data_IF_809039345172
#
_entry.id   IF_809039345172
#
_cell.length_a   1.000
_cell.length_b   1.000
_cell.length_c   1.000
_cell.angle_alpha   90.00
_cell.angle_beta   90.00
_cell.angle_gamma   90.00
#
_symmetry.space_group_name_H-M   'P 1'
#
loop_
_entity.id
_entity.type
_entity.pdbx_description
1 polymer ?
#
# COMPACT_ATOMS: atom_id res chain seq x y z
N UNK A 1 -22.27 56.48 -53.40
CA UNK A 1 -22.56 55.52 -53.51
C UNK A 1 -21.14 54.69 -53.10
N UNK A 2 -20.45 54.37 -51.86
CA UNK A 2 -19.02 54.48 -51.46
C UNK A 2 -19.31 52.73 -51.17
N UNK A 3 -18.19 52.28 -51.24
CA UNK A 3 -18.34 50.38 -50.87
C UNK A 3 -17.52 50.55 -49.53
N UNK A 4 -17.82 49.25 -49.25
CA UNK A 4 -17.53 48.81 -47.40
C UNK A 4 -15.99 48.05 -47.85
N UNK A 5 -15.40 48.32 -46.58
CA UNK A 5 -14.00 47.42 -46.66
C UNK A 5 -14.41 47.54 -45.16
N UNK A 6 -14.34 45.90 -44.96
CA UNK A 6 -14.54 44.69 -43.75
C UNK A 6 -12.91 44.65 -43.24
N UNK A 7 -12.79 44.91 -41.72
CA UNK A 7 -11.59 44.57 -41.41
C UNK A 7 -12.16 43.84 -39.69
N UNK A 8 -12.15 42.76 -40.35
CA UNK A 8 -12.33 41.39 -39.03
C UNK A 8 -11.18 41.07 -38.26
N UNK A 9 -11.00 41.63 -36.94
CA UNK A 9 -10.23 41.75 -35.92
C UNK A 9 -10.65 40.54 -35.35
N UNK A 10 -9.54 39.81 -35.52
CA UNK A 10 -9.46 37.89 -35.20
C UNK A 10 -8.61 37.84 -33.93
N UNK A 11 -9.10 38.33 -33.32
CA UNK A 11 -8.30 38.30 -31.89
C UNK A 11 -7.77 36.69 -31.14
N UNK A 12 -6.39 36.38 -31.71
CA UNK A 12 -6.16 35.33 -31.25
C UNK A 12 -5.96 34.54 -29.81
N UNK A 13 -6.65 34.44 -28.81
CA UNK A 13 -6.55 33.47 -28.04
C UNK A 13 -5.39 33.06 -27.72
N UNK A 14 -4.61 33.25 -26.99
CA UNK A 14 -3.27 32.83 -26.72
C UNK A 14 -3.52 31.97 -25.38
N UNK A 15 -4.04 30.63 -25.51
CA UNK A 15 -4.17 29.27 -24.66
C UNK A 15 -2.65 29.80 -24.16
N UNK A 16 -2.53 30.12 -22.58
CA UNK A 16 -1.58 29.49 -21.72
C UNK A 16 -1.50 28.31 -21.57
N UNK A 17 -0.36 27.76 -22.05
CA UNK A 17 -0.44 25.76 -21.68
C UNK A 17 0.34 26.35 -20.61
N UNK A 18 -0.37 25.66 -19.33
CA UNK A 18 -0.18 25.11 -17.98
C UNK A 18 0.71 24.19 -18.33
N UNK A 19 2.27 24.46 -18.35
CA UNK A 19 3.21 23.69 -18.18
C UNK A 19 3.31 22.79 -16.99
N UNK A 20 2.68 22.08 -17.06
CA UNK A 20 2.68 20.51 -16.26
C UNK A 20 4.06 20.84 -16.10
N UNK A 21 4.32 21.00 -14.54
CA UNK A 21 5.76 20.79 -14.01
C UNK A 21 5.63 19.17 -13.37
N UNK A 22 6.20 18.16 -14.41
CA UNK A 22 6.13 16.44 -13.44
C UNK A 22 6.93 17.32 -12.37
N UNK A 23 6.29 17.08 -11.48
CA UNK A 23 6.64 16.92 -9.99
C UNK A 23 7.93 15.48 -9.67
N UNK A 24 8.36 15.50 -8.77
CA UNK A 24 9.39 14.40 -8.82
C UNK A 24 8.40 13.03 -8.44
N UNK A 25 8.95 12.29 -9.53
CA UNK A 25 9.09 10.76 -9.10
C UNK A 25 7.24 10.10 -8.84
N UNK A 26 6.90 8.82 -9.43
CA UNK A 26 5.09 8.65 -9.15
C UNK A 26 5.44 7.86 -8.23
N UNK A 27 4.81 8.00 -6.90
CA UNK A 27 4.42 7.04 -6.04
C UNK A 27 3.85 5.37 -6.68
N UNK A 28 4.51 4.30 -7.18
CA UNK A 28 3.98 3.63 -7.61
C UNK A 28 2.41 3.14 -6.89
N UNK A 29 1.38 3.18 -7.16
CA UNK A 29 0.33 2.41 -6.58
C UNK A 29 0.29 1.45 -7.52
N UNK A 30 0.29 0.07 -6.83
CA UNK A 30 -0.58 -0.83 -7.79
C UNK A 30 -1.82 -2.00 -6.09
N UNK A 31 -2.54 -2.43 -7.02
CA UNK A 31 -3.36 -3.12 -6.53
C UNK A 31 -4.14 -4.57 -7.25
N UNK A 32 -4.18 -5.26 -6.53
CA UNK A 32 -4.63 -6.74 -7.08
C UNK A 32 -5.75 -7.19 -6.41
N UNK A 33 -6.86 -7.74 -7.00
CA UNK A 33 -8.03 -8.10 -7.12
C UNK A 33 -8.16 -9.34 -6.99
N UNK A 34 -9.03 -10.33 -5.77
CA UNK A 34 -9.16 -11.52 -5.66
C UNK A 34 -10.61 -11.62 -6.20
N UNK A 35 -10.54 -11.94 -7.20
CA UNK A 35 -12.09 -12.68 -7.72
C UNK A 35 -12.81 -14.07 -7.18
N UNK A 36 -11.74 -15.03 -6.81
CA UNK A 36 -11.80 -15.96 -6.81
C UNK A 36 -12.92 -16.13 -5.14
N UNK A 37 -12.22 -15.23 -4.24
CA UNK A 37 -13.07 -15.42 -2.80
C UNK A 37 -12.14 -16.96 -2.51
N UNK A 38 -11.00 -17.58 -2.59
CA UNK A 38 -10.36 -18.83 -2.55
C UNK A 38 -9.76 -18.36 -0.78
N UNK A 39 -10.03 -17.56 -0.27
CA UNK A 39 -9.22 -17.28 1.03
C UNK A 39 -9.95 -18.42 1.84
N UNK A 40 -8.90 -19.24 1.91
CA UNK A 40 -8.58 -20.58 2.74
C UNK A 40 -8.78 -19.53 4.42
N UNK A 41 -10.04 -20.14 5.15
CA UNK A 41 -9.54 -20.25 6.57
C UNK A 41 -10.16 -18.59 7.07
N UNK A 42 -11.83 -18.31 6.25
CA UNK A 42 -12.58 -17.53 7.07
C UNK A 42 -12.18 -15.83 6.78
N UNK A 43 -11.26 -15.77 6.17
CA UNK A 43 -11.35 -14.34 5.93
C UNK A 43 -11.20 -14.33 4.36
N UNK A 44 -12.11 -14.19 3.60
CA UNK A 44 -11.85 -13.35 2.60
C UNK A 44 -11.32 -12.47 1.63
N UNK A 45 -10.37 -13.17 0.88
CA UNK A 45 -9.25 -11.52 0.62
C UNK A 45 -10.24 -10.57 -0.76
N UNK A 46 -10.26 -9.72 -0.97
CA UNK A 46 -11.06 -8.77 -1.93
C UNK A 46 -9.96 -8.03 -3.06
N UNK A 47 -9.58 -7.27 -2.01
CA UNK A 47 -8.14 -6.44 -2.59
C UNK A 47 -7.29 -5.82 -2.10
N UNK A 48 -5.98 -5.98 -2.50
CA UNK A 48 -4.81 -5.49 -2.10
C UNK A 48 -4.17 -3.90 -2.73
N UNK A 49 -3.88 -2.87 -1.82
CA UNK A 49 -3.77 -1.73 -2.62
C UNK A 49 -2.22 -1.48 -1.34
N UNK A 50 -1.27 -0.80 -2.69
CA UNK A 50 -0.01 -0.22 -2.43
C UNK A 50 0.29 0.90 -2.69
N UNK A 51 0.69 1.99 -1.58
CA UNK A 51 0.83 3.39 -1.98
C UNK A 51 2.44 3.28 -1.69
N UNK A 52 3.41 3.19 -2.47
CA UNK A 52 4.75 3.19 -2.06
C UNK A 52 5.39 4.86 -2.14
N UNK A 53 5.41 5.56 -1.44
CA UNK A 53 6.23 6.84 -2.06
C UNK A 53 7.68 6.28 -0.82
N UNK A 54 8.40 7.35 -1.31
CA UNK A 54 9.89 7.36 -1.10
C UNK A 54 9.97 8.05 0.52
N UNK A 55 9.49 8.27 0.81
CA UNK A 55 9.35 8.01 2.58
C UNK A 55 8.84 6.95 3.54
N UNK A 56 7.47 7.17 2.55
CA UNK A 56 6.29 6.14 3.46
C UNK A 56 5.42 5.09 2.94
N UNK A 57 4.99 4.24 3.09
CA UNK A 57 4.39 2.96 2.25
C UNK A 57 2.97 2.99 3.31
N UNK A 58 2.10 3.14 2.34
CA UNK A 58 0.53 3.02 2.86
C UNK A 58 0.34 1.48 2.41
N UNK A 59 -0.63 0.53 3.00
CA UNK A 59 -0.26 -0.72 2.79
C UNK A 59 -2.16 -0.46 2.95
N UNK A 60 -3.08 -1.50 1.83
CA UNK A 60 -4.30 -1.59 2.93
C UNK A 60 -4.97 -2.94 2.11
N UNK A 61 -5.84 -3.52 3.16
CA UNK A 61 -6.24 -4.96 2.72
C UNK A 61 -7.77 -4.59 2.88
N UNK A 62 -8.12 -5.04 2.11
CA UNK A 62 -9.74 -5.06 1.59
C UNK A 62 -10.34 -6.86 2.11
N UNK A 63 -11.08 -6.86 2.45
CA UNK A 63 -11.73 -8.40 2.79
C UNK A 63 -13.36 -8.55 3.08
N UNK A 64 -14.17 -9.50 2.29
CA UNK A 64 -15.32 -9.23 2.05
C UNK A 64 -16.10 -9.15 3.50
N UNK A 65 -15.42 -9.74 4.71
CA UNK A 65 -16.27 -9.52 6.15
C UNK A 65 -14.91 -9.55 7.09
N UNK A 66 -15.01 -8.54 7.67
CA UNK A 66 -13.61 -8.57 8.01
C UNK A 66 -14.41 -8.13 10.24
N UNK A 67 -12.87 -9.52 10.27
CA UNK A 67 -13.71 -9.91 11.67
C UNK A 67 -13.17 -9.02 13.00
N UNK A 68 -13.98 -9.32 13.97
CA UNK A 68 -13.42 -7.50 15.06
C UNK A 68 -12.68 -8.25 15.61
N UNK A 69 -11.99 -9.16 15.56
CA UNK A 69 -10.25 -9.58 16.26
C UNK A 69 -9.25 -10.25 15.03
N UNK A 70 -8.30 -10.06 15.40
CA UNK A 70 -7.15 -10.73 14.75
C UNK A 70 -5.66 -10.12 14.41
N UNK A 71 -4.73 -10.37 13.81
CA UNK A 71 -3.74 -10.11 13.50
C UNK A 71 -3.60 -10.58 11.78
N UNK A 72 -3.13 -9.25 10.97
CA UNK A 72 -2.43 -9.08 9.88
C UNK A 72 -1.42 -8.75 9.68
N UNK A 73 -0.52 -8.76 8.70
CA UNK A 73 0.76 -8.69 8.27
C UNK A 73 0.86 -8.40 6.85
N UNK A 74 0.98 -7.03 6.89
CA UNK A 74 0.96 -6.36 5.62
C UNK A 74 2.46 -6.06 5.34
N UNK A 75 3.66 -6.77 4.32
CA UNK A 75 4.70 -7.31 4.58
C UNK A 75 5.13 -6.74 3.14
N UNK A 76 6.42 -6.25 3.22
CA UNK A 76 7.53 -5.94 1.86
C UNK A 76 8.46 -7.68 2.10
N UNK A 77 9.06 -8.02 0.81
CA UNK A 77 10.18 -8.67 0.52
C UNK A 77 11.18 -8.02 -0.18
N UNK A 78 12.72 -7.89 -0.02
CA UNK A 78 13.78 -7.79 -1.04
C UNK A 78 13.61 -8.73 -1.89
N UNK A 79 13.66 -8.10 -3.22
CA UNK A 79 13.73 -9.16 -4.66
C UNK A 79 15.21 -10.31 -4.75
N UNK A 80 16.26 -9.77 -3.64
CA UNK A 80 17.54 -10.46 -4.23
C UNK A 80 17.56 -11.24 -3.69
N UNK A 81 17.39 -11.82 -2.31
CA UNK A 81 17.52 -12.77 -1.89
C UNK A 81 16.22 -13.50 -1.20
N UNK A 82 14.78 -12.68 -1.27
CA UNK A 82 13.27 -13.66 -0.75
C UNK A 82 13.30 -13.74 0.63
N UNK A 83 14.95 -13.63 1.62
CA UNK A 83 15.43 -13.79 3.02
C UNK A 83 14.88 -12.80 3.80
N UNK A 84 15.14 -11.01 3.28
CA UNK A 84 14.81 -10.31 3.92
C UNK A 84 13.76 -9.34 3.80
N UNK A 85 13.28 -8.42 4.44
CA UNK A 85 11.82 -8.47 4.55
C UNK A 85 11.59 -7.11 5.84
N UNK A 86 9.99 -7.15 5.99
CA UNK A 86 9.55 -6.36 7.01
C UNK A 86 8.30 -5.86 6.85
N UNK A 87 7.94 -5.38 7.50
CA UNK A 87 6.09 -4.55 7.41
C UNK A 87 5.38 -3.89 8.50
N UNK A 88 4.38 -4.08 8.94
CA UNK A 88 3.76 -3.95 9.57
C UNK A 88 2.85 -5.09 10.34
N UNK A 89 2.50 -5.21 11.25
CA UNK A 89 1.63 -6.23 12.34
C UNK A 89 0.71 -5.03 12.93
N UNK A 90 -0.60 -5.36 12.13
CA UNK A 90 -1.78 -4.86 12.94
C UNK A 90 -2.49 -6.39 13.58
N UNK A 91 -2.79 -5.56 14.88
CA UNK A 91 -3.56 -6.65 15.93
C UNK A 91 -4.45 -5.38 16.53
N UNK A 92 -6.24 -6.11 16.30
CA UNK A 92 -7.15 -5.82 17.15
C UNK A 92 -7.74 -6.72 17.95
N UNK A 93 -7.52 -6.13 19.63
CA UNK A 93 -7.88 -7.30 20.44
C UNK A 93 -9.08 -5.94 21.12
N UNK A 94 -9.71 -6.46 21.77
CA UNK A 94 -10.83 -5.58 22.79
C UNK A 94 -11.26 -4.38 22.83
N UNK A 95 -11.26 -4.10 21.38
CA UNK A 95 -11.88 -3.17 20.25
C UNK A 95 -10.45 -1.81 19.98
N UNK A 96 -9.14 -2.06 20.67
CA UNK A 96 -7.79 -1.44 20.38
C UNK A 96 -7.40 -2.07 19.39
N UNK A 97 -6.73 -1.07 18.16
CA UNK A 97 -5.69 -1.39 16.95
C UNK A 97 -4.43 -0.69 18.03
N UNK A 98 -3.70 -1.90 17.38
CA UNK A 98 -1.95 -1.49 17.61
C UNK A 98 -1.34 -2.08 16.30
N UNK A 99 -0.46 -0.95 15.89
CA UNK A 99 0.62 -1.51 15.05
C UNK A 99 2.28 -1.67 15.60
N UNK A 100 2.53 -2.61 14.78
CA UNK A 100 3.91 -2.51 15.09
C UNK A 100 4.96 -2.94 13.89
N UNK A 101 6.07 -2.09 13.29
CA UNK A 101 6.96 -2.53 12.20
C UNK A 101 7.67 -3.51 12.80
N UNK A 102 8.14 -4.27 12.11
CA UNK A 102 8.73 -5.34 12.06
C UNK A 102 10.26 -5.35 10.91
N UNK A 103 11.14 -5.65 11.10
CA UNK A 103 12.29 -6.39 9.99
C UNK A 103 12.15 -8.33 10.21
N UNK A 104 12.35 -8.37 9.01
CA UNK A 104 12.34 -9.89 8.98
C UNK A 104 13.79 -10.47 8.23
N UNK A 105 14.62 -11.49 8.90
CA UNK A 105 15.71 -11.64 8.06
C UNK A 105 15.71 -13.40 8.68
N UNK A 106 16.89 -14.31 8.21
CA UNK A 106 17.46 -15.19 8.79
C UNK A 106 16.98 -15.51 10.27
N UNK A 107 17.35 -14.99 11.17
CA UNK A 107 16.82 -15.34 12.55
C UNK A 107 15.56 -14.79 12.89
N UNK A 108 14.52 -14.51 12.44
CA UNK A 108 13.51 -14.47 12.34
C UNK A 108 12.70 -12.99 12.41
N UNK A 109 11.71 -13.11 13.02
CA UNK A 109 11.09 -11.29 13.22
C UNK A 109 11.13 -10.53 14.36
N UNK A 110 12.20 -9.73 13.75
CA UNK A 110 12.21 -8.56 15.26
C UNK A 110 11.31 -7.13 14.58
N UNK A 111 10.47 -7.39 16.29
CA UNK A 111 9.80 -5.69 16.22
C UNK A 111 10.50 -4.66 16.76
N UNK A 112 10.31 -3.95 15.91
CA UNK A 112 11.18 -2.66 16.40
C UNK A 112 10.44 -1.23 16.48
N UNK A 113 10.40 -0.42 17.77
CA UNK A 113 9.47 1.13 17.65
C UNK A 113 9.74 1.92 16.28
N UNK A 114 9.14 2.09 15.68
CA UNK A 114 9.03 2.93 14.37
C UNK A 114 8.34 4.20 14.19
N UNK A 115 8.43 5.24 14.62
CA UNK A 115 7.92 6.35 14.32
C UNK A 115 7.27 6.65 13.30
N UNK A 116 6.15 7.09 12.87
CA UNK A 116 5.61 7.31 11.96
C UNK A 116 4.22 5.89 11.80
N UNK A 117 4.74 4.70 12.22
CA UNK A 117 3.92 3.46 11.76
C UNK A 117 2.23 3.61 12.79
N UNK A 118 1.32 3.26 11.71
CA UNK A 118 0.47 3.27 12.20
C UNK A 118 -1.14 2.35 11.94
N UNK A 119 -1.91 2.38 11.73
CA UNK A 119 -2.89 1.08 11.56
C UNK A 119 -4.02 1.78 11.93
N UNK A 120 -5.15 1.37 10.94
CA UNK A 120 -6.53 1.42 11.16
C UNK A 120 -7.03 0.15 10.44
N UNK A 121 -8.21 0.03 11.74
CA UNK A 121 -9.42 -1.82 11.38
C UNK A 121 -10.83 -1.23 11.19
N UNK A 122 -11.00 -0.97 9.93
CA UNK A 122 -12.64 -0.62 9.99
C UNK A 122 -13.24 -1.46 9.32
N UNK A 123 -13.72 -2.13 10.70
CA UNK A 123 -15.21 -3.38 10.15
C UNK A 123 -16.37 -2.79 9.64
N UNK A 124 -16.91 -1.63 9.50
CA UNK A 124 -17.59 -0.87 8.59
C UNK A 124 -17.11 -0.57 7.07
N UNK A 125 -15.97 -0.51 6.57
CA UNK A 125 -15.46 -0.73 5.51
C UNK A 125 -14.88 -1.77 5.10
N UNK A 126 -14.98 -3.05 5.71
CA UNK A 126 -14.03 -3.88 5.89
C UNK A 126 -12.58 -4.42 5.43
N UNK A 127 -12.25 -3.48 5.39
CA UNK A 127 -10.56 -3.00 5.33
C UNK A 127 -9.61 -2.59 6.43
N UNK A 128 -8.53 -3.06 6.40
CA UNK A 128 -7.41 -2.46 7.32
C UNK A 128 -6.19 -2.04 6.68
N UNK A 129 -5.60 -1.26 7.45
CA UNK A 129 -4.37 0.08 6.38
C UNK A 129 -3.45 -0.18 7.59
N UNK A 130 -2.39 -0.26 6.99
CA UNK A 130 -1.31 0.34 8.05
C UNK A 130 -0.23 1.09 6.86
N UNK A 131 0.07 2.26 7.66
CA UNK A 131 1.38 2.86 7.25
C UNK A 131 2.92 3.21 7.93
N UNK A 132 3.91 2.98 7.30
CA UNK A 132 5.59 2.92 7.77
C UNK A 132 5.61 3.81 7.10
N UNK A 133 6.93 3.83 8.03
CA UNK A 133 8.35 5.21 7.14
C UNK A 133 9.43 4.24 6.72
N UNK A 134 9.90 4.06 5.86
CA UNK A 134 11.03 4.10 5.38
C UNK A 134 12.53 3.73 6.15
N UNK A 135 12.46 4.76 7.04
CA UNK A 135 14.00 5.39 7.99
C UNK A 135 13.80 4.21 8.75
N UNK A 136 12.52 3.23 9.36
CA UNK A 136 12.69 1.93 9.67
C UNK A 136 12.96 0.73 9.36
N UNK A 137 13.03 0.75 7.88
CA UNK A 137 13.52 -0.79 7.13
C UNK A 137 15.39 -0.72 7.11
N UNK A 138 15.68 -2.09 7.38
CA UNK A 138 17.19 -1.95 7.36
C UNK A 138 17.29 -2.46 6.22
N UNK A 139 16.83 -2.60 5.51
CA UNK A 139 16.93 -2.83 3.79
C UNK A 139 15.79 -1.91 3.18
N UNK A 140 16.79 -0.84 2.83
CA UNK A 140 16.46 0.47 1.31
C UNK A 140 14.57 -0.02 1.02
N UNK A 141 14.05 1.47 0.63
CA UNK A 141 12.70 1.26 -0.12
C UNK A 141 13.45 1.20 -2.13
N UNK A 142 14.41 0.86 -2.27
CA UNK A 142 15.45 1.16 -3.55
C UNK A 142 14.84 -0.24 -4.66
N UNK A 143 14.37 -1.43 -3.82
CA UNK A 143 14.41 -2.70 -4.39
C UNK A 143 13.24 -3.31 -4.28
N UNK A 144 12.46 -3.37 -3.00
CA UNK A 144 11.62 -3.91 -2.51
C UNK A 144 10.13 -4.17 -3.61
N UNK A 145 10.22 -4.62 -4.44
CA UNK A 145 9.08 -4.82 -5.34
C UNK A 145 8.22 -5.94 -4.95
N UNK A 146 7.97 -6.33 -3.88
CA UNK A 146 7.01 -7.27 -3.52
C UNK A 146 6.53 -7.40 -2.32
N UNK A 147 4.88 -6.58 -2.35
CA UNK A 147 4.24 -6.62 -1.22
C UNK A 147 3.32 -7.99 -1.13
N UNK A 148 2.76 -7.65 0.13
CA UNK A 148 2.26 -9.04 0.43
C UNK A 148 1.21 -8.55 1.87
N UNK A 149 -0.22 -9.45 2.01
CA UNK A 149 -0.82 -9.51 2.88
C UNK A 149 -1.26 -10.72 3.50
N UNK A 150 -0.97 -10.73 4.91
CA UNK A 150 -1.61 -11.81 5.58
C UNK A 150 -2.33 -11.96 6.52
N UNK A 151 -3.34 -12.90 6.96
CA UNK A 151 -3.87 -12.79 7.91
C UNK A 151 -3.50 -14.53 9.05
N UNK A 152 -3.51 -14.48 10.17
CA UNK A 152 -2.75 -14.93 11.26
C UNK A 152 -3.03 -14.77 12.89
N UNK A 153 -2.68 -15.85 13.23
CA UNK A 153 -2.00 -15.51 14.71
C UNK A 153 -1.33 -15.30 15.70
N UNK A 154 -0.20 -16.15 14.56
CA UNK A 154 1.01 -15.66 14.82
C UNK A 154 1.78 -16.04 13.58
N UNK A 155 2.96 -15.25 13.38
CA UNK A 155 3.94 -15.20 11.80
C UNK A 155 4.59 -16.62 11.67
N UNK A 156 4.15 -17.91 12.32
CA UNK A 156 4.52 -19.27 11.81
C UNK A 156 3.66 -19.33 10.60
N UNK A 157 4.59 -20.05 10.19
CA UNK A 157 5.02 -20.23 8.28
C UNK A 157 4.07 -21.15 7.53
N UNK A 158 2.86 -21.94 8.61
CA UNK A 158 1.77 -22.65 7.87
C UNK A 158 0.66 -22.49 7.11
N UNK A 159 0.60 -20.67 7.61
CA UNK A 159 -1.08 -20.19 7.26
C UNK A 159 -0.65 -18.72 6.68
N UNK A 160 -0.46 -19.32 5.38
CA UNK A 160 -0.40 -18.17 4.26
C UNK A 160 -1.24 -17.72 3.81
N UNK A 161 -2.16 -17.32 3.93
CA UNK A 161 -3.77 -17.00 3.50
C UNK A 161 -3.50 -15.51 2.03
N UNK A 162 -3.41 -16.03 0.67
CA UNK A 162 -3.81 -15.12 -0.06
C UNK A 162 -2.53 -14.01 -0.12
N UNK A 163 -1.28 -14.25 -1.29
CA UNK A 163 -0.45 -13.54 -1.35
C UNK A 163 -0.43 -12.29 -2.51
N UNK A 164 -0.85 -11.12 -2.23
CA UNK A 164 -1.29 -9.90 -3.33
C UNK A 164 0.02 -9.50 -3.22
N UNK A 165 0.88 -9.36 -4.85
CA UNK A 165 2.03 -9.17 -5.44
C UNK A 165 1.94 -7.55 -5.90
N UNK A 166 2.73 -6.57 -5.48
CA UNK A 166 2.47 -5.57 -6.38
C UNK A 166 3.85 -4.90 -6.44
N UNK A 167 4.41 -4.97 -7.92
CA UNK A 167 6.15 -4.48 -8.22
C UNK A 167 5.35 -2.91 -8.71
N UNK A 168 6.70 -2.44 -8.44
CA UNK A 168 7.02 -1.15 -8.84
C UNK A 168 6.88 -0.85 -10.24
N UNK A 169 6.37 -0.09 -10.69
CA UNK A 169 6.59 0.39 -12.60
C UNK A 169 8.26 0.99 -12.80
#
# INVERSE_FOLDING_TARGET
MTARSIARTSVAGLVAALALVPGPADAATASKQDPRGDGMSGVDFRSFRVDNGTIRTTMGLSVAKLPRKGVVFLSFVDPIDGEYGGGVRVRRAKGVVSARFYNENYEGMTMSPCPGTRATWSTGKDRVTATFTWSCATYGPYDSNYFYAQWGRDYDKSDHFGTFQVARD
#
